data_IF_787945148496
#
_entry.id   IF_787945148496
#
_cell.length_a   1.000
_cell.length_b   1.000
_cell.length_c   1.000
_cell.angle_alpha   90.00
_cell.angle_beta   90.00
_cell.angle_gamma   90.00
#
_symmetry.space_group_name_H-M   'P 1'
#
loop_
_entity.id
_entity.type
_entity.pdbx_description
1 polymer ?
#
# COMPACT_ATOMS: atom_id res chain seq x y z
N UNK A 1 -1.87 6.97 72.85
CA UNK A 1 -2.55 6.61 71.87
C UNK A 1 -2.81 7.74 70.95
N UNK A 2 -1.59 8.60 70.25
CA UNK A 2 -1.92 9.51 69.36
C UNK A 2 -0.21 9.22 68.82
N UNK A 3 -0.29 8.07 67.91
CA UNK A 3 0.97 7.67 66.89
C UNK A 3 0.52 7.15 66.17
N UNK A 4 -0.81 7.06 65.53
CA UNK A 4 -1.54 5.91 64.34
C UNK A 4 -1.87 6.59 63.31
N UNK A 5 -1.86 7.47 63.34
CA UNK A 5 -2.95 8.73 61.95
C UNK A 5 -2.22 9.45 60.81
N UNK A 6 -0.85 9.16 60.88
CA UNK A 6 0.07 9.90 60.28
C UNK A 6 0.44 9.22 58.56
N UNK A 7 0.06 8.21 58.77
CA UNK A 7 0.69 7.31 57.45
C UNK A 7 -0.54 6.55 56.82
N UNK A 8 -2.07 7.07 56.06
CA UNK A 8 -2.99 7.19 55.62
C UNK A 8 -3.28 8.01 54.73
N UNK A 9 -2.24 8.77 54.26
CA UNK A 9 -2.63 10.07 53.33
C UNK A 9 -1.83 10.31 52.39
N UNK A 10 -0.57 9.77 51.93
CA UNK A 10 0.27 9.32 51.09
C UNK A 10 0.22 8.55 49.84
N UNK A 11 -1.12 7.72 49.87
CA UNK A 11 -0.96 6.60 48.77
C UNK A 11 -1.90 7.26 48.06
N UNK A 12 -3.09 8.06 47.55
CA UNK A 12 -4.06 8.34 47.29
C UNK A 12 -4.11 9.80 46.44
N UNK A 13 -2.74 10.16 45.87
CA UNK A 13 -2.28 10.72 44.55
C UNK A 13 -1.75 10.26 43.53
N UNK A 14 -1.49 8.99 43.49
CA UNK A 14 -0.54 8.23 42.20
C UNK A 14 -1.24 7.78 41.26
N UNK A 15 -2.75 7.86 40.80
CA UNK A 15 -3.52 7.29 40.64
C UNK A 15 -4.48 7.39 39.55
N UNK A 16 -4.66 9.09 39.26
CA UNK A 16 -4.85 9.61 37.88
C UNK A 16 -3.93 10.52 36.98
N UNK A 17 -3.17 9.71 36.28
CA UNK A 17 -2.41 9.81 35.39
C UNK A 17 -2.55 8.62 33.87
N UNK A 18 -4.06 8.00 33.86
CA UNK A 18 -3.90 7.04 33.31
C UNK A 18 -5.13 7.30 32.13
N UNK A 19 -5.71 8.20 31.91
CA UNK A 19 -6.86 8.12 30.69
C UNK A 19 -6.43 8.92 29.95
N UNK A 20 -5.40 8.85 29.24
CA UNK A 20 -5.56 8.98 27.64
C UNK A 20 -4.82 8.61 26.65
N UNK A 21 -5.22 7.21 26.74
CA UNK A 21 -4.69 6.61 25.68
C UNK A 21 -5.64 6.20 24.45
N UNK A 22 -5.64 7.55 23.92
CA UNK A 22 -6.21 7.17 22.39
C UNK A 22 -6.12 5.98 21.93
N UNK A 23 -6.81 5.38 21.51
CA UNK A 23 -7.53 4.20 20.90
C UNK A 23 -5.91 3.71 20.24
N UNK A 24 -5.98 2.53 20.28
CA UNK A 24 -5.18 1.43 19.92
C UNK A 24 -5.68 1.49 18.00
N UNK A 25 -4.69 2.52 17.03
CA UNK A 25 -4.49 2.46 15.59
C UNK A 25 -3.88 0.86 15.46
N UNK A 26 -4.30 0.70 14.30
CA UNK A 26 -3.39 -0.88 13.22
C UNK A 26 -2.16 -0.75 13.31
N UNK A 27 -1.33 0.64 13.86
CA UNK A 27 -0.10 0.65 13.78
C UNK A 27 0.70 -0.39 14.73
N UNK A 28 0.22 -0.83 15.89
CA UNK A 28 0.27 -1.58 16.85
C UNK A 28 1.24 -2.58 16.98
N UNK A 29 1.22 -3.25 15.63
CA UNK A 29 1.76 -4.57 14.91
C UNK A 29 3.15 -3.98 13.86
N UNK A 30 3.12 -3.02 13.58
CA UNK A 30 4.84 -2.71 12.81
C UNK A 30 5.53 -3.12 14.00
N UNK A 31 6.27 -3.41 13.38
CA UNK A 31 8.33 -3.62 13.65
C UNK A 31 8.34 -2.28 14.27
N UNK A 32 9.20 -2.03 15.12
CA UNK A 32 10.06 -0.74 15.15
C UNK A 32 10.84 -0.13 14.09
N UNK A 33 10.34 1.20 13.28
CA UNK A 33 10.78 2.07 11.83
C UNK A 33 10.81 2.97 12.26
N UNK A 34 10.81 3.90 11.51
CA UNK A 34 10.74 5.43 11.28
C UNK A 34 9.36 5.17 10.60
N UNK A 35 8.09 6.27 11.00
CA UNK A 35 7.11 5.85 10.86
C UNK A 35 6.68 7.50 9.92
N UNK A 36 6.24 7.32 8.30
CA UNK A 36 6.10 8.88 8.00
C UNK A 36 4.39 9.15 8.20
N UNK A 37 5.11 11.07 8.72
CA UNK A 37 3.92 11.59 9.29
C UNK A 37 2.80 11.64 8.01
N UNK A 38 1.88 10.61 8.65
CA UNK A 38 0.14 11.34 7.99
C UNK A 38 -0.89 12.12 8.86
N UNK A 39 -0.52 13.55 8.24
CA UNK A 39 -1.54 14.41 8.71
C UNK A 39 -2.77 14.48 8.50
N UNK A 40 -3.54 13.99 7.77
CA UNK A 40 -4.65 13.91 6.76
C UNK A 40 -5.29 12.58 7.00
N UNK A 41 -4.86 11.66 6.26
CA UNK A 41 -5.42 10.18 5.91
C UNK A 41 -5.11 8.93 7.19
N UNK A 42 -6.41 8.36 7.73
CA UNK A 42 -6.58 8.21 8.87
C UNK A 42 -6.57 6.55 8.43
N UNK A 43 -6.50 5.83 7.30
CA UNK A 43 -6.46 4.80 6.97
C UNK A 43 -5.33 3.90 6.47
N UNK A 44 -4.41 5.01 6.10
CA UNK A 44 -3.03 4.42 6.09
C UNK A 44 -1.68 4.82 6.70
N UNK A 45 -1.14 4.14 7.04
CA UNK A 45 0.01 4.30 7.67
C UNK A 45 1.51 3.52 7.43
N UNK A 46 2.42 4.42 6.43
CA UNK A 46 3.42 4.03 6.21
C UNK A 46 5.12 3.85 7.20
N UNK A 47 5.68 2.70 7.44
CA UNK A 47 6.95 2.89 8.00
C UNK A 47 8.01 2.59 7.22
N UNK A 48 9.20 3.11 7.41
CA UNK A 48 10.27 3.04 7.04
C UNK A 48 11.01 2.25 8.18
N UNK A 49 11.91 0.89 7.04
CA UNK A 49 12.94 0.41 8.08
C UNK A 49 13.99 0.42 7.06
N UNK A 50 15.43 0.80 7.91
CA UNK A 50 16.62 0.26 7.51
C UNK A 50 17.83 1.47 8.18
N UNK A 51 18.92 1.04 8.46
CA UNK A 51 19.64 2.22 8.62
C UNK A 51 19.82 3.51 8.08
N UNK A 52 19.46 4.35 7.97
CA UNK A 52 19.29 5.67 7.14
C UNK A 52 20.36 6.48 6.84
N UNK A 53 21.96 5.39 6.80
CA UNK A 53 23.00 5.47 6.28
C UNK A 53 22.80 5.82 4.54
N UNK A 54 22.93 6.78 4.12
CA UNK A 54 22.87 7.13 2.74
C UNK A 54 24.19 6.23 2.07
N UNK A 55 23.64 5.02 1.55
CA UNK A 55 24.79 4.69 0.66
C UNK A 55 24.61 5.40 -0.50
N UNK A 56 25.81 4.81 -0.82
CA UNK A 56 26.37 6.13 -2.35
C UNK A 56 25.61 5.34 -3.48
N UNK A 57 25.39 4.05 -3.46
CA UNK A 57 24.51 2.95 -4.54
C UNK A 57 23.17 2.98 -4.52
N UNK A 58 22.71 3.57 -3.06
CA UNK A 58 21.06 3.74 -3.27
C UNK A 58 20.53 4.20 -4.48
N UNK A 59 19.39 3.95 -4.99
CA UNK A 59 18.90 4.46 -6.33
C UNK A 59 18.24 5.59 -6.00
N UNK A 60 18.88 7.15 -6.64
CA UNK A 60 18.34 7.99 -6.37
C UNK A 60 17.04 8.37 -5.56
N UNK A 61 17.15 9.13 -4.15
CA UNK A 61 15.89 9.10 -3.24
C UNK A 61 15.19 8.05 -2.41
N UNK A 62 15.83 6.65 -2.48
CA UNK A 62 15.75 5.83 -1.53
C UNK A 62 16.20 6.01 -0.05
N UNK A 63 15.26 6.04 1.33
CA UNK A 63 15.91 6.31 2.38
C UNK A 63 16.02 4.98 3.53
N UNK A 64 15.46 3.85 2.49
CA UNK A 64 15.20 3.13 3.66
C UNK A 64 15.46 1.82 3.00
N UNK A 65 15.36 0.15 3.44
CA UNK A 65 15.89 -0.96 2.82
C UNK A 65 14.34 -1.91 2.61
N UNK A 66 13.68 -1.27 3.48
CA UNK A 66 12.19 -1.67 3.05
C UNK A 66 10.99 -1.07 4.03
N UNK A 67 9.74 -0.74 3.40
CA UNK A 67 8.77 -0.13 4.03
C UNK A 67 7.39 -1.07 4.12
N UNK A 68 7.08 -0.57 5.11
CA UNK A 68 5.60 -1.25 5.44
C UNK A 68 4.45 0.11 5.38
N UNK A 69 3.21 -0.37 4.36
CA UNK A 69 2.27 0.01 4.11
C UNK A 69 1.29 -0.71 4.62
N UNK A 70 0.66 -0.16 5.78
CA UNK A 70 -0.34 -0.54 6.61
C UNK A 70 -1.90 0.09 6.14
N UNK A 71 -3.21 -0.72 5.80
CA UNK A 71 -4.18 0.09 5.47
C UNK A 71 -4.81 -0.72 6.57
N UNK A 72 -5.58 0.70 7.23
CA UNK A 72 -7.32 0.25 8.06
C UNK A 72 -8.04 -0.35 7.37
N UNK A 73 -8.97 -0.56 8.22
CA UNK A 73 -9.82 -1.27 7.80
C UNK A 73 -10.91 -0.59 7.46
N UNK A 74 -11.68 0.15 6.30
CA UNK A 74 -12.35 0.71 7.02
C UNK A 74 -14.17 0.96 7.44
N UNK A 75 -14.43 -0.68 7.25
CA UNK A 75 -15.42 -0.87 7.89
C UNK A 75 -15.51 -1.51 8.78
N UNK A 76 -14.47 -1.57 9.95
CA UNK A 76 -14.13 -2.57 11.04
C UNK A 76 -13.23 -1.74 11.51
N UNK A 77 -13.71 -1.02 12.54
CA UNK A 77 -12.67 -0.15 13.58
C UNK A 77 -11.48 -1.24 14.05
N UNK A 78 -10.37 -0.46 14.08
CA UNK A 78 -9.73 -1.11 14.84
C UNK A 78 -9.11 -2.60 14.38
N UNK A 79 -9.33 -2.83 12.66
CA UNK A 79 -8.66 -4.02 12.44
C UNK A 79 -8.09 -3.50 11.11
N UNK A 80 -6.81 -4.40 10.61
CA UNK A 80 -6.47 -3.91 9.34
C UNK A 80 -7.15 -4.22 8.05
N UNK A 81 -6.91 -4.57 7.16
CA UNK A 81 -7.26 -4.33 5.64
C UNK A 81 -6.58 -5.20 4.99
N UNK A 82 -5.14 -4.63 4.93
CA UNK A 82 -4.37 -5.71 4.10
C UNK A 82 -3.22 -4.63 4.55
N UNK A 83 -1.43 -5.18 5.04
CA UNK A 83 -0.16 -4.47 4.54
C UNK A 83 0.84 -5.28 3.73
N UNK A 84 1.17 -4.23 3.11
CA UNK A 84 1.97 -4.16 1.97
C UNK A 84 3.49 -4.15 2.83
N UNK A 85 4.61 -4.77 2.03
CA UNK A 85 6.04 -4.88 2.07
C UNK A 85 6.48 -4.29 1.20
N UNK A 86 7.25 -3.05 1.18
CA UNK A 86 7.31 -2.53 -0.38
C UNK A 86 8.97 -2.62 -0.01
N UNK A 87 9.66 -3.46 -1.11
CA UNK A 87 11.28 -3.79 -1.54
C UNK A 87 11.78 -3.07 -2.34
N UNK A 88 12.79 -1.96 -2.12
CA UNK A 88 13.28 -1.75 -3.27
C UNK A 88 13.70 -2.74 -4.40
N UNK A 89 13.59 -2.44 -5.55
CA UNK A 89 14.18 -3.69 -6.99
C UNK A 89 15.54 -3.77 -6.63
N UNK A 90 16.54 -4.64 -7.00
CA UNK A 90 18.41 -4.71 -6.67
C UNK A 90 18.48 -5.69 -6.22
N UNK A 91 20.10 -5.69 -5.72
CA UNK A 91 20.71 -7.05 -4.66
C UNK A 91 20.26 -6.73 -3.68
N UNK A 92 20.53 -5.66 -3.01
CA UNK A 92 20.11 -5.56 -1.65
C UNK A 92 18.57 -5.72 -0.91
N UNK A 93 17.58 -5.21 -2.24
CA UNK A 93 16.30 -5.86 -2.08
C UNK A 93 16.17 -7.22 -1.96
N UNK A 94 16.92 -8.20 -2.79
CA UNK A 94 16.78 -9.68 -2.78
C UNK A 94 17.85 -9.93 -1.59
N UNK A 95 17.98 -9.77 -0.96
CA UNK A 95 18.42 -9.96 0.42
C UNK A 95 17.40 -9.57 1.79
N UNK A 96 16.73 -8.51 1.18
CA UNK A 96 16.05 -8.04 2.40
C UNK A 96 15.03 -8.95 2.04
N UNK A 97 14.36 -9.37 0.90
CA UNK A 97 13.19 -10.79 0.40
C UNK A 97 13.67 -11.82 1.10
N UNK A 98 14.78 -12.87 1.21
CA UNK A 98 15.38 -13.34 1.78
C UNK A 98 15.78 -13.52 3.20
N UNK A 99 15.75 -12.27 3.85
CA UNK A 99 15.53 -11.65 5.07
C UNK A 99 14.48 -11.99 6.12
N UNK A 100 13.50 -11.18 5.30
CA UNK A 100 11.84 -11.20 5.81
C UNK A 100 11.35 -12.56 5.73
N UNK A 101 11.88 -13.27 4.18
CA UNK A 101 11.17 -14.79 4.19
C UNK A 101 11.68 -15.83 5.62
N UNK A 102 12.91 -15.62 6.15
CA UNK A 102 13.37 -16.02 7.50
C UNK A 102 12.64 -15.87 8.67
N UNK A 103 12.13 -14.77 8.56
CA UNK A 103 11.36 -14.32 9.59
C UNK A 103 10.00 -14.58 10.10
N UNK A 104 9.28 -14.57 8.77
CA UNK A 104 7.93 -15.03 8.85
C UNK A 104 7.60 -16.25 8.40
N UNK A 105 8.64 -17.35 8.44
CA UNK A 105 8.46 -18.61 8.74
C UNK A 105 7.07 -18.71 10.25
N UNK A 106 7.02 -18.11 11.32
CA UNK A 106 6.45 -18.65 12.41
C UNK A 106 4.98 -18.12 12.97
N UNK A 107 4.13 -18.21 11.63
CA UNK A 107 2.59 -18.75 11.75
C UNK A 107 2.16 -17.63 12.20
N UNK A 108 2.05 -16.47 12.07
CA UNK A 108 1.01 -15.13 11.95
C UNK A 108 -0.16 -15.59 10.65
N UNK A 109 -1.08 -15.79 10.63
CA UNK A 109 -2.08 -15.38 8.81
C UNK A 109 -2.27 -13.99 8.79
N UNK A 110 -1.24 -13.30 8.79
CA UNK A 110 -1.89 -12.11 7.94
C UNK A 110 -2.00 -11.76 6.94
N UNK A 111 -2.58 -10.63 6.28
CA UNK A 111 -2.92 -10.63 4.67
C UNK A 111 -1.56 -9.69 4.33
N UNK A 112 -0.14 -10.24 4.22
CA UNK A 112 0.88 -9.29 4.07
C UNK A 112 1.12 -9.97 2.54
N UNK A 113 1.43 -8.37 1.53
CA UNK A 113 1.81 -9.04 0.04
C UNK A 113 3.25 -8.41 0.04
N UNK A 114 4.11 -8.99 -0.36
CA UNK A 114 5.61 -8.31 -0.89
C UNK A 114 5.34 -7.50 -2.26
N UNK A 115 5.70 -6.27 -2.20
CA UNK A 115 6.02 -5.85 -3.36
C UNK A 115 7.58 -5.02 -3.81
N UNK A 116 7.69 -5.51 -5.15
CA UNK A 116 8.68 -5.18 -5.80
C UNK A 116 8.87 -3.82 -5.97
N UNK A 117 9.42 -2.66 -5.65
CA UNK A 117 9.59 -1.48 -6.17
C UNK A 117 10.50 -0.63 -6.77
N UNK A 118 10.43 -0.16 -8.55
CA UNK A 118 9.00 0.49 -8.58
C UNK A 118 8.34 -0.57 -9.59
N UNK A 119 6.99 -0.51 -9.17
CA UNK A 119 6.05 -1.30 -10.08
C UNK A 119 6.34 -0.72 -11.99
N UNK A 120 6.90 -1.58 -12.34
CA UNK A 120 6.84 -1.04 -13.73
C UNK A 120 5.63 -1.74 -14.84
N UNK A 121 4.78 -2.46 -14.30
CA UNK A 121 3.78 -3.33 -15.24
C UNK A 121 2.81 -3.25 -14.16
N UNK A 122 1.58 -2.72 -14.42
CA UNK A 122 0.24 -3.15 -13.34
C UNK A 122 -0.95 -2.79 -14.57
N UNK A 123 -1.77 -3.50 -13.56
CA UNK A 123 -3.30 -3.81 -14.16
C UNK A 123 -3.95 -2.89 -13.64
N UNK A 124 -4.63 -1.44 -13.60
CA UNK A 124 -5.60 -0.73 -13.04
C UNK A 124 -6.96 -1.11 -13.19
N UNK A 125 -7.64 -1.19 -12.14
CA UNK A 125 -9.05 -1.38 -12.20
C UNK A 125 -9.90 -0.31 -12.25
N UNK A 126 -9.61 0.85 -11.98
CA UNK A 126 -10.91 1.84 -12.11
C UNK A 126 -9.83 3.25 -12.56
N UNK A 127 -10.60 4.55 -13.14
CA UNK A 127 -9.95 5.50 -13.56
C UNK A 127 -9.04 6.03 -13.06
N UNK A 128 -10.02 6.81 -11.48
CA UNK A 128 -9.10 7.53 -10.61
C UNK A 128 -7.68 6.92 -10.40
N UNK A 129 -7.55 5.75 -10.70
CA UNK A 129 -6.23 5.47 -10.47
C UNK A 129 -5.48 5.27 -11.30
N UNK A 130 -5.77 5.33 -12.64
CA UNK A 130 -5.36 5.99 -13.99
C UNK A 130 -4.86 6.91 -13.73
N UNK A 131 -5.76 7.81 -13.70
CA UNK A 131 -5.36 9.92 -13.45
C UNK A 131 -3.92 9.93 -12.51
N UNK A 132 -4.53 9.16 -11.47
CA UNK A 132 -3.53 9.80 -10.26
C UNK A 132 -1.90 9.18 -10.87
N UNK A 133 -1.76 7.64 -11.54
CA UNK A 133 -1.05 7.59 -11.97
C UNK A 133 -0.16 8.64 -13.32
N UNK A 134 -1.01 9.45 -14.02
CA UNK A 134 -0.25 10.45 -14.87
C UNK A 134 -0.09 11.46 -14.18
N UNK A 135 -0.90 12.02 -12.95
CA UNK A 135 -0.21 12.88 -12.12
C UNK A 135 1.08 12.60 -11.43
N UNK A 136 1.49 11.62 -10.78
CA UNK A 136 3.13 11.11 -10.23
C UNK A 136 3.66 11.00 -11.84
N UNK A 137 3.29 11.35 -13.20
CA UNK A 137 4.40 10.92 -14.17
C UNK A 137 4.65 9.68 -14.17
N UNK A 138 4.44 8.72 -14.11
CA UNK A 138 4.31 7.24 -14.41
C UNK A 138 3.32 6.47 -15.39
N UNK A 139 2.80 7.01 -16.00
CA UNK A 139 1.59 6.36 -16.75
C UNK A 139 2.13 5.34 -18.07
N UNK A 140 3.32 5.27 -17.73
CA UNK A 140 3.94 3.95 -18.50
C UNK A 140 3.92 2.82 -18.03
N UNK A 141 3.82 3.03 -16.47
CA UNK A 141 3.30 1.55 -15.42
C UNK A 141 2.31 1.37 -16.01
N UNK A 142 1.37 1.75 -16.46
CA UNK A 142 -0.27 1.51 -16.76
C UNK A 142 -0.41 0.31 -18.33
N UNK A 143 -0.32 -0.90 -17.85
CA UNK A 143 -0.07 -1.83 -19.24
C UNK A 143 -1.48 -2.72 -19.56
N UNK A 144 -2.67 -3.04 -18.37
CA UNK A 144 -3.82 -3.37 -18.52
C UNK A 144 -5.02 -2.43 -17.41
N UNK A 145 -5.89 -1.69 -18.27
CA UNK A 145 -7.15 -1.59 -17.43
C UNK A 145 -8.58 -2.01 -17.85
N UNK A 146 -9.11 -2.25 -16.81
CA UNK A 146 -10.69 -2.50 -16.71
C UNK A 146 -11.83 -1.53 -17.06
N UNK A 147 -12.83 -1.20 -17.32
CA UNK A 147 -13.85 -0.90 -17.87
C UNK A 147 -13.53 0.54 -18.67
N UNK A 148 -12.62 -0.06 -19.77
CA UNK A 148 -12.03 1.39 -20.39
C UNK A 148 -12.94 2.79 -21.09
N UNK A 149 -14.00 1.59 -21.29
CA UNK A 149 -14.94 2.93 -21.60
C UNK A 149 -15.56 3.92 -21.10
N UNK A 150 -15.06 3.82 -19.72
CA UNK A 150 -15.22 4.66 -18.57
C UNK A 150 -13.78 5.68 -18.23
N UNK A 151 -13.01 5.38 -18.88
CA UNK A 151 -11.97 5.61 -18.66
C UNK A 151 -11.69 7.11 -19.61
N UNK A 152 -12.10 8.18 -19.10
CA UNK A 152 -11.82 9.65 -20.23
C UNK A 152 -10.64 10.26 -20.35
N UNK A 153 -8.79 9.43 -19.90
CA UNK A 153 -7.82 9.65 -20.57
C UNK A 153 -7.68 9.77 -21.38
N UNK A 154 -7.11 10.74 -22.74
CA UNK A 154 -7.42 10.50 -23.89
C UNK A 154 -5.89 9.32 -24.71
N UNK A 155 -4.76 9.57 -23.74
CA UNK A 155 -3.47 8.72 -23.96
C UNK A 155 -3.82 7.34 -23.98
N UNK A 156 -4.78 6.91 -23.05
CA UNK A 156 -5.10 5.90 -22.26
C UNK A 156 -6.06 5.10 -23.28
N UNK A 157 -6.62 5.75 -24.31
CA UNK A 157 -7.64 5.33 -25.39
C UNK A 157 -6.76 5.09 -26.18
N UNK A 158 -5.79 5.70 -26.35
CA UNK A 158 -5.05 6.08 -27.94
C UNK A 158 -4.28 4.54 -27.54
N UNK A 159 -3.64 4.39 -26.73
CA UNK A 159 -2.64 3.34 -26.31
C UNK A 159 -3.03 1.93 -26.15
N UNK A 160 -4.84 1.97 -25.80
CA UNK A 160 -5.66 0.73 -25.96
C UNK A 160 -5.65 0.58 -27.32
N UNK A 161 -6.32 1.28 -27.78
CA UNK A 161 -6.32 0.95 -29.71
C UNK A 161 -5.06 0.64 -30.18
N UNK A 162 -4.25 0.61 -29.94
CA UNK A 162 -2.63 -0.08 -30.50
C UNK A 162 -2.62 -1.67 -29.29
N UNK A 163 -3.34 -2.19 -29.39
CA UNK A 163 -3.34 -3.37 -28.38
C UNK A 163 -3.31 -4.23 -29.14
N UNK A 164 -2.31 -5.23 -29.68
CA UNK A 164 -2.01 -6.31 -30.35
C UNK A 164 -1.19 -5.92 -31.32
N UNK A 165 -1.06 -4.29 -31.37
CA UNK A 165 0.49 -4.13 -32.15
C UNK A 165 1.73 -4.46 -32.05
N UNK A 166 2.00 -4.97 -32.11
CA UNK A 166 3.72 -5.85 -31.78
C UNK A 166 5.01 -4.69 -32.27
N UNK A 167 4.84 -3.16 -33.13
CA UNK A 167 5.51 -2.82 -33.03
C UNK A 167 5.12 -1.23 -32.30
N UNK A 168 3.90 -1.50 -31.27
CA UNK A 168 3.25 -0.04 -30.26
C UNK A 168 4.40 -0.36 -29.17
N UNK A 169 4.81 1.37 -29.02
CA UNK A 169 5.52 1.43 -27.71
C UNK A 169 4.50 1.40 -26.63
N UNK A 170 4.42 0.44 -25.53
CA UNK A 170 3.57 0.61 -24.26
C UNK A 170 2.24 0.56 -24.53
N UNK A 171 1.66 -0.48 -24.95
CA UNK A 171 0.02 -0.64 -25.51
C UNK A 171 -0.64 -1.20 -24.14
N UNK A 172 -1.85 -0.44 -24.20
CA UNK A 172 -2.42 -0.94 -22.75
C UNK A 172 -3.63 -2.03 -23.16
N UNK A 173 -3.60 -2.98 -22.76
CA UNK A 173 -4.69 -4.13 -22.94
C UNK A 173 -5.96 -3.87 -21.99
N UNK A 174 -6.99 -3.88 -22.62
CA UNK A 174 -8.12 -4.43 -22.18
C UNK A 174 -8.81 -4.86 -21.53
N UNK A 175 -8.72 -5.34 -20.02
CA UNK A 175 -8.99 -6.28 -19.44
C UNK A 175 -10.10 -6.69 -18.95
N UNK A 176 -11.11 -6.03 -19.39
CA UNK A 176 -12.67 -6.19 -19.83
C UNK A 176 -13.23 -5.52 -18.48
N UNK A 177 -14.27 -6.18 -17.69
CA UNK A 177 -15.12 -5.57 -16.56
C UNK A 177 -13.88 -5.62 -15.26
N UNK A 178 -14.05 -4.67 -14.09
CA UNK A 178 -13.69 -4.49 -13.22
C UNK A 178 -14.77 -5.56 -12.15
N UNK A 179 -15.92 -6.02 -12.54
CA UNK A 179 -15.98 -6.49 -11.48
C UNK A 179 -16.36 -8.07 -12.31
N UNK A 180 -15.86 -8.23 -13.65
CA UNK A 180 -16.03 -9.58 -14.00
C UNK A 180 -14.39 -9.51 -14.97
N UNK A 181 -13.69 -9.46 -14.49
CA UNK A 181 -12.25 -8.97 -15.47
C UNK A 181 -11.54 -10.42 -16.35
N UNK A 182 -10.90 -10.20 -17.34
CA UNK A 182 -10.66 -11.06 -18.01
C UNK A 182 -8.94 -11.52 -17.58
N UNK A 183 -9.13 -12.70 -16.31
CA UNK A 183 -8.05 -13.41 -16.35
C UNK A 183 -6.62 -13.82 -16.83
N UNK A 184 -6.94 -14.11 -18.52
CA UNK A 184 -6.06 -14.36 -19.68
C UNK A 184 -5.32 -13.33 -20.11
N UNK A 185 -6.04 -12.12 -20.18
CA UNK A 185 -5.68 -11.22 -20.61
C UNK A 185 -4.61 -10.19 -19.85
N UNK A 186 -4.88 -10.60 -18.06
CA UNK A 186 -4.39 -10.11 -17.22
C UNK A 186 -3.12 -11.30 -16.73
N UNK A 187 -3.05 -12.40 -16.89
CA UNK A 187 -1.81 -13.48 -16.83
C UNK A 187 -0.85 -12.87 -17.76
N UNK A 188 -1.48 -12.59 -18.93
CA UNK A 188 -0.29 -12.69 -20.41
C UNK A 188 0.51 -10.81 -20.18
N UNK A 189 -0.10 -10.02 -19.36
CA UNK A 189 0.23 -8.81 -19.27
C UNK A 189 1.51 -9.33 -18.39
N UNK A 190 1.95 -10.24 -17.69
CA UNK A 190 2.86 -10.43 -16.08
C UNK A 190 3.25 -9.18 -15.58
N UNK A 191 1.27 -8.56 -14.95
CA UNK A 191 1.81 -7.64 -14.08
C UNK A 191 2.80 -7.80 -12.51
N UNK A 192 2.81 -6.71 -12.12
CA UNK A 192 3.88 -6.68 -11.13
C UNK A 192 3.00 -6.28 -9.81
N UNK A 193 1.74 -5.86 -10.10
CA UNK A 193 0.57 -5.05 -9.05
C UNK A 193 -0.42 -5.23 -9.83
N UNK A 194 -1.89 -5.19 -9.33
CA UNK A 194 -2.77 -5.04 -9.56
C UNK A 194 -3.45 -3.86 -8.80
N UNK A 195 -4.01 -2.68 -9.28
CA UNK A 195 -4.59 -1.95 -8.68
C UNK A 195 -5.55 -2.02 -8.35
N UNK A 196 -6.41 -1.77 -7.25
CA UNK A 196 -8.02 -1.97 -7.19
C UNK A 196 -8.61 -1.32 -5.98
N UNK A 197 -10.20 -0.83 -5.82
CA UNK A 197 -10.36 -0.03 -4.54
C UNK A 197 -11.26 -1.42 -4.02
N UNK A 198 -11.01 -1.47 -3.00
CA UNK A 198 -11.57 -2.87 -2.01
C UNK A 198 -13.09 -2.42 -1.93
N UNK A 199 -13.91 -2.85 -1.79
CA UNK A 199 -15.53 -3.17 -0.98
C UNK A 199 -15.94 -4.15 -0.02
N UNK A 200 -16.99 -3.39 0.98
CA UNK A 200 -17.20 -4.38 2.09
C UNK A 200 -17.71 -5.31 1.44
N UNK A 201 -17.24 -6.51 2.37
CA UNK A 201 -17.08 -8.26 2.30
C UNK A 201 -16.98 -8.33 0.90
N UNK A 202 -16.02 -7.90 -0.05
CA UNK A 202 -15.14 -8.48 -0.86
C UNK A 202 -15.12 -10.08 -0.77
N UNK A 203 -15.12 -10.57 0.30
CA UNK A 203 -14.66 -12.05 0.64
C UNK A 203 -13.49 -12.10 -0.34
N UNK A 204 -12.66 -11.54 -0.75
CA UNK A 204 -11.41 -12.15 -1.81
C UNK A 204 -11.72 -12.00 -3.50
N UNK A 205 -10.53 -11.87 -4.08
CA UNK A 205 -11.11 -11.58 -5.58
C UNK A 205 -10.67 -12.80 -6.96
N UNK A 206 -11.33 -14.00 -6.03
CA UNK A 206 -11.85 -15.03 -6.79
C UNK A 206 -10.38 -15.42 -7.44
N UNK A 207 -10.39 -15.41 -8.67
CA UNK A 207 -9.64 -16.62 -9.72
C UNK A 207 -8.25 -15.17 -9.63
N UNK A 208 -8.34 -13.96 -9.34
CA UNK A 208 -7.04 -13.02 -8.85
C UNK A 208 -6.16 -12.83 -8.18
N UNK A 209 -6.49 -13.62 -6.87
CA UNK A 209 -5.77 -14.06 -5.71
C UNK A 209 -5.00 -15.66 -5.92
N UNK A 210 -5.51 -16.20 -7.27
CA UNK A 210 -4.43 -17.65 -7.90
C UNK A 210 -3.60 -16.96 -8.75
N UNK A 211 -3.27 -15.40 -8.87
CA UNK A 211 -2.49 -15.19 -10.33
C UNK A 211 -0.67 -15.00 -9.21
N UNK A 212 -0.74 -14.97 -7.73
CA UNK A 212 -0.03 -14.90 -6.55
C UNK A 212 0.93 -12.94 -7.19
N UNK A 213 -0.14 -12.18 -7.76
CA UNK A 213 0.32 -11.02 -8.01
C UNK A 213 -0.07 -10.10 -6.94
N UNK A 214 0.60 -9.12 -6.64
CA UNK A 214 -0.04 -8.70 -5.34
C UNK A 214 -1.19 -7.92 -5.76
N UNK A 215 -2.05 -7.81 -5.15
CA UNK A 215 -3.43 -6.88 -4.87
C UNK A 215 -3.08 -5.47 -4.61
N UNK A 216 -3.06 -4.39 -4.88
CA UNK A 216 -3.02 -3.26 -3.75
C UNK A 216 -4.62 -2.52 -3.91
N UNK A 217 -5.05 -3.13 -2.66
CA UNK A 217 -6.47 -2.38 -1.87
C UNK A 217 -6.56 -1.26 -1.71
N UNK A 218 -6.83 0.13 -2.59
CA UNK A 218 -6.61 1.06 -2.24
C UNK A 218 -7.75 1.80 -1.78
N UNK A 219 -7.73 1.87 -0.30
CA UNK A 219 -8.97 2.39 0.02
C UNK A 219 -8.95 3.94 0.68
N UNK A 220 -8.45 4.79 -0.46
CA UNK A 220 -8.13 6.13 -0.59
C UNK A 220 -9.38 7.10 -0.69
N UNK A 221 -10.37 6.02 -1.42
CA UNK A 221 -11.58 6.80 -1.17
C UNK A 221 -12.58 6.73 -0.35
N UNK A 222 -12.52 6.25 0.73
CA UNK A 222 -12.65 5.97 1.72
C UNK A 222 -12.02 6.85 3.08
N UNK A 223 -11.65 7.62 2.64
CA UNK A 223 -11.06 8.46 3.28
C UNK A 223 -11.78 9.79 3.84
N UNK A 224 -11.92 10.31 4.48
CA UNK A 224 -13.25 11.25 5.46
C UNK A 224 -12.75 12.52 5.32
N UNK A 225 -11.54 12.97 4.54
CA UNK A 225 -11.26 14.32 3.55
C UNK A 225 -10.61 13.98 2.44
N UNK A 226 -10.67 15.33 1.68
CA UNK A 226 -9.85 15.65 0.79
C UNK A 226 -8.83 15.54 0.54
N UNK A 227 -8.15 15.80 1.80
CA UNK A 227 -6.53 16.01 1.94
C UNK A 227 -6.24 14.73 2.34
N UNK A 228 -7.08 13.80 3.35
CA UNK A 228 -6.85 12.35 3.69
C UNK A 228 -6.47 11.69 1.92
N UNK A 229 -7.38 11.77 0.94
CA UNK A 229 -7.23 10.99 -0.07
C UNK A 229 -5.94 11.97 -0.81
N UNK A 230 -5.49 13.32 -0.79
CA UNK A 230 -4.14 13.50 -1.51
C UNK A 230 -3.16 12.78 -0.75
N UNK A 231 -3.15 12.68 0.52
CA UNK A 231 -1.95 12.14 1.46
C UNK A 231 -1.51 10.72 0.69
N UNK A 232 -2.37 9.85 0.00
CA UNK A 232 -2.06 8.85 -0.29
C UNK A 232 -1.38 8.54 -1.89
N UNK A 233 -0.79 9.83 -1.74
CA UNK A 233 0.17 9.81 -2.75
C UNK A 233 1.47 9.60 -2.52
N UNK A 234 1.58 9.50 -1.24
CA UNK A 234 2.95 9.29 -0.26
C UNK A 234 3.06 7.96 -1.01
N UNK A 235 2.31 6.95 -0.68
CA UNK A 235 1.88 5.44 -0.44
C UNK A 235 2.09 4.93 -2.48
N UNK A 236 1.42 5.73 -3.19
CA UNK A 236 1.58 5.75 -4.25
C UNK A 236 3.10 6.17 -4.90
N UNK A 237 3.51 7.20 -4.44
CA UNK A 237 5.08 7.27 -4.76
C UNK A 237 5.67 6.72 -4.89
N UNK A 238 6.18 5.80 -3.24
CA UNK A 238 6.75 4.49 -3.32
C UNK A 238 6.44 3.42 -4.23
N UNK A 239 5.79 2.89 -4.49
CA UNK A 239 5.18 2.23 -5.36
C UNK A 239 5.48 2.18 -6.54
N UNK A 240 5.74 3.72 -6.96
CA UNK A 240 6.26 3.84 -9.21
C UNK A 240 7.38 4.20 -8.26
N UNK A 241 8.07 4.99 -7.40
CA UNK A 241 9.31 5.49 -7.22
C UNK A 241 9.37 6.64 -7.77
N UNK A 242 8.19 7.44 -6.87
CA UNK A 242 8.06 8.92 -7.08
C UNK A 242 7.94 9.74 -5.82
N UNK A 243 8.54 9.69 -5.25
CA UNK A 243 7.95 9.82 -3.29
C UNK A 243 9.46 10.94 -3.28
N UNK A 244 10.26 11.42 -4.61
CA UNK A 244 10.98 12.73 -3.86
C UNK A 244 10.56 14.13 -4.24
#
# INVERSE_FOLDING_TARGET
MKKLYILLCGATAALLMAACQGGKTAAADAEAGDTLEMKYAKLLTIVKHGDGEETSDAAEGIDYQYAEAIIANPWKAGTMLHRYILIPKGEEGDKTVAMLARRHSTGARCTTDTVRTPVERSAVFIAPHCQLMYELGCPQAIRGVCDLDYINIPDVKKRAALSGNTSAQNPIVDCGSSMAPDIERIIALKPEAILLSPFENSGGYGKLDKLHVPIIEAADYMESSPLGRAEWMKFYGMLFKKDG
#
